data_IF_110518032045
#
_entry.id   IF_110518032045
#
_cell.length_a   1.000
_cell.length_b   1.000
_cell.length_c   1.000
_cell.angle_alpha   90.00
_cell.angle_beta   90.00
_cell.angle_gamma   90.00
#
_symmetry.space_group_name_H-M   'P 1'
#
loop_
_entity.id
_entity.type
_entity.pdbx_description
1 polymer ?
#
# COMPACT_ATOMS: atom_id res chain seq x y z
N UNK A 1 47.88 3.13 -5.81
CA UNK A 1 46.72 2.85 -6.22
C UNK A 1 45.35 3.46 -4.88
N UNK A 2 44.14 3.74 -6.00
CA UNK A 2 43.35 4.19 -5.06
C UNK A 2 42.30 2.91 -4.86
N UNK A 3 41.62 3.01 -3.62
CA UNK A 3 41.09 1.65 -2.82
C UNK A 3 39.32 2.33 -2.77
N UNK A 4 38.60 1.59 -3.03
CA UNK A 4 37.47 2.11 -3.01
C UNK A 4 36.78 1.75 -1.78
N UNK A 5 36.16 2.90 -0.78
CA UNK A 5 35.91 2.80 0.72
C UNK A 5 34.31 3.03 0.42
N UNK A 6 33.53 1.91 1.50
CA UNK A 6 32.18 2.12 1.22
C UNK A 6 31.98 3.22 1.95
N UNK A 7 31.35 4.29 1.28
CA UNK A 7 30.59 5.74 2.26
C UNK A 7 29.16 5.02 2.31
N UNK A 8 28.74 4.81 3.74
CA UNK A 8 27.56 5.09 4.69
C UNK A 8 27.24 6.38 4.06
N UNK A 9 25.78 6.73 3.37
CA UNK A 9 25.05 8.12 3.77
C UNK A 9 22.93 7.71 3.92
N UNK A 10 22.98 8.34 4.35
CA UNK A 10 20.95 8.39 4.44
C UNK A 10 20.83 7.57 5.54
N UNK A 11 21.08 7.78 6.67
CA UNK A 11 21.15 6.88 8.23
C UNK A 11 19.29 7.21 7.98
N UNK A 12 18.47 6.50 8.43
CA UNK A 12 17.26 6.55 9.01
C UNK A 12 17.03 5.61 10.01
N UNK A 13 15.55 6.16 10.83
CA UNK A 13 15.05 4.41 11.71
C UNK A 13 13.84 4.96 11.03
N UNK A 14 13.12 3.66 10.64
CA UNK A 14 11.49 3.49 10.26
C UNK A 14 10.80 2.99 10.73
N UNK A 15 9.50 3.28 11.52
CA UNK A 15 8.67 3.14 12.54
C UNK A 15 7.95 2.34 11.79
N UNK A 16 6.74 1.20 12.05
CA UNK A 16 5.32 0.53 11.55
C UNK A 16 4.68 0.42 12.35
N UNK A 17 3.47 0.46 11.96
CA UNK A 17 2.37 0.61 13.36
C UNK A 17 2.75 -1.70 13.37
N UNK A 18 1.89 -2.01 14.46
CA UNK A 18 1.87 -3.47 14.63
C UNK A 18 0.59 -3.79 13.40
N UNK A 19 0.11 -4.78 13.46
CA UNK A 19 -0.97 -5.60 12.79
C UNK A 19 -2.60 -5.00 13.19
N UNK A 20 -3.38 -4.49 12.89
CA UNK A 20 -4.60 -4.04 13.77
C UNK A 20 -5.39 -5.41 14.48
N UNK A 21 -5.23 -6.37 13.55
CA UNK A 21 -5.60 -7.73 14.60
C UNK A 21 -3.97 -7.95 15.41
N UNK A 22 -3.07 -7.26 15.82
CA UNK A 22 -2.45 -7.81 16.58
C UNK A 22 -2.49 -7.43 18.04
N UNK A 23 -2.49 -8.05 18.79
CA UNK A 23 -3.01 -7.88 20.13
C UNK A 23 -1.65 -8.08 21.25
N UNK A 24 -0.58 -8.42 20.58
CA UNK A 24 0.71 -9.09 21.33
C UNK A 24 0.54 -10.36 22.59
N UNK A 25 -0.73 -10.28 22.53
CA UNK A 25 -0.20 -12.01 23.18
C UNK A 25 -1.16 -12.90 21.96
N UNK A 26 -2.22 -12.71 20.98
CA UNK A 26 -2.73 -13.38 19.98
C UNK A 26 -2.57 -12.40 18.78
N UNK A 27 -2.44 -12.73 17.86
CA UNK A 27 -2.08 -12.31 16.03
C UNK A 27 -2.94 -13.00 15.51
N UNK A 28 -4.56 -12.48 14.82
CA UNK A 28 -4.95 -12.95 13.55
C UNK A 28 -5.15 -11.99 12.37
N UNK A 29 -5.43 -12.26 11.40
CA UNK A 29 -5.22 -11.69 10.09
C UNK A 29 -6.33 -10.63 10.07
N UNK A 30 -5.94 -9.12 9.29
CA UNK A 30 -6.99 -8.11 9.87
C UNK A 30 -8.35 -8.50 8.60
N UNK A 31 -8.17 -9.05 7.69
CA UNK A 31 -9.50 -9.80 6.63
C UNK A 31 -10.44 -10.45 7.81
N UNK A 32 -9.94 -11.36 8.84
CA UNK A 32 -10.42 -11.90 9.64
C UNK A 32 -11.14 -11.02 10.57
N UNK A 33 -10.97 -10.42 11.12
CA UNK A 33 -11.36 -8.88 12.07
C UNK A 33 -12.31 -8.22 11.24
N UNK A 34 -12.13 -7.45 10.35
CA UNK A 34 -12.48 -6.57 8.93
C UNK A 34 -13.40 -7.30 8.40
N UNK A 35 -13.44 -8.52 7.68
CA UNK A 35 -14.18 -9.10 6.69
C UNK A 35 -13.16 -8.68 5.39
N UNK A 36 -13.98 -9.23 4.51
CA UNK A 36 -13.29 -9.20 2.71
C UNK A 36 -13.90 -8.09 1.93
N UNK A 37 -13.47 -7.17 1.16
CA UNK A 37 -14.37 -6.78 0.41
C UNK A 37 -14.06 -5.09 0.76
N UNK A 38 -14.56 -4.32 -0.50
CA UNK A 38 -13.99 -2.50 -0.77
C UNK A 38 -14.44 -1.73 0.31
N UNK A 39 -15.41 -2.51 1.09
CA UNK A 39 -16.15 -1.01 2.08
C UNK A 39 -14.92 -1.56 3.51
N UNK A 40 -13.84 -3.31 4.04
CA UNK A 40 -13.32 -3.56 4.52
C UNK A 40 -11.98 -3.20 4.72
N UNK A 41 -11.45 -3.10 3.19
CA UNK A 41 -10.33 -2.57 2.76
C UNK A 41 -10.28 -1.08 2.99
N UNK A 42 -11.17 -0.24 2.67
CA UNK A 42 -10.96 1.29 2.97
C UNK A 42 -11.40 1.60 4.84
N UNK A 43 -11.82 0.76 5.27
CA UNK A 43 -11.84 0.64 6.73
C UNK A 43 -10.65 0.35 7.69
N UNK A 44 -9.84 -0.38 6.98
CA UNK A 44 -8.57 -1.57 7.41
C UNK A 44 -7.40 -0.15 6.96
N UNK A 45 -7.28 0.99 6.08
CA UNK A 45 -6.69 1.98 5.65
C UNK A 45 -6.94 3.17 6.62
N UNK A 46 -7.75 3.30 6.94
CA UNK A 46 -8.25 4.50 7.51
C UNK A 46 -7.48 4.18 8.87
N UNK A 47 -7.45 3.15 9.35
CA UNK A 47 -7.34 2.54 11.05
C UNK A 47 -6.15 2.71 11.26
N UNK A 48 -5.26 2.03 9.41
CA UNK A 48 -3.14 2.01 9.89
C UNK A 48 -3.39 3.63 10.25
N UNK A 49 -3.81 4.29 8.82
CA UNK A 49 -3.47 5.59 9.07
C UNK A 49 -3.40 6.14 10.45
N UNK A 50 -5.03 6.83 11.19
CA UNK A 50 -4.94 6.94 12.22
C UNK A 50 -3.94 6.29 13.24
N UNK A 51 -3.72 5.29 13.61
CA UNK A 51 -2.47 4.51 13.88
C UNK A 51 -1.17 5.09 13.56
N UNK A 52 -0.63 5.26 12.69
CA UNK A 52 0.75 6.02 12.20
C UNK A 52 0.82 7.57 12.81
N UNK A 53 -0.41 7.93 12.45
CA UNK A 53 -0.75 9.20 13.33
C UNK A 53 -0.18 9.55 14.78
N UNK A 54 -0.87 8.77 15.26
CA UNK A 54 -0.84 8.56 16.68
C UNK A 54 0.27 8.22 16.90
N UNK A 55 1.22 7.30 16.28
CA UNK A 55 1.92 6.94 17.08
C UNK A 55 3.29 8.06 16.66
N UNK A 56 2.81 8.45 15.26
CA UNK A 56 4.18 9.74 15.00
C UNK A 56 4.08 11.00 15.73
N UNK A 57 2.77 11.18 16.42
CA UNK A 57 2.68 12.33 17.56
C UNK A 57 3.25 12.10 18.55
N UNK A 58 2.93 10.51 19.09
CA UNK A 58 3.62 9.68 20.23
C UNK A 58 5.50 10.13 20.48
N UNK A 59 5.85 9.90 19.18
CA UNK A 59 7.16 9.70 18.86
C UNK A 59 7.64 11.29 19.04
N UNK A 60 6.92 12.69 17.92
CA UNK A 60 7.03 13.77 18.58
C UNK A 60 7.47 14.54 19.87
N UNK A 61 6.64 13.40 20.87
CA UNK A 61 6.61 14.25 21.82
C UNK A 61 7.31 13.52 23.07
N UNK A 62 8.21 12.22 22.79
CA UNK A 62 8.94 11.94 23.90
C UNK A 62 10.08 11.14 23.46
N UNK A 63 10.70 11.36 22.18
CA UNK A 63 11.64 11.29 21.50
C UNK A 63 12.43 12.35 21.36
N UNK A 64 13.36 12.66 22.39
CA UNK A 64 14.13 13.98 22.10
C UNK A 64 15.14 14.04 20.85
N UNK A 65 15.62 15.33 20.16
CA UNK A 65 16.61 15.75 19.13
C UNK A 65 15.96 14.67 17.63
N UNK A 66 14.55 14.58 17.78
CA UNK A 66 13.70 14.07 16.43
C UNK A 66 13.63 15.45 15.50
N UNK A 67 14.45 15.52 14.49
CA UNK A 67 14.34 16.36 13.44
C UNK A 67 12.95 16.97 12.30
N UNK A 68 12.24 15.61 12.48
CA UNK A 68 11.05 15.06 11.59
C UNK A 68 10.72 13.75 11.76
N UNK A 69 9.42 13.21 11.67
CA UNK A 69 8.54 12.75 12.21
C UNK A 69 7.23 12.81 11.12
N UNK A 70 7.77 11.74 9.41
CA UNK A 70 6.91 11.83 8.35
C UNK A 70 6.47 10.29 8.65
N UNK A 71 5.09 10.60 7.97
CA UNK A 71 4.54 9.59 7.06
C UNK A 71 4.74 9.09 5.66
N UNK A 72 5.65 7.82 5.97
CA UNK A 72 5.60 7.90 4.04
C UNK A 72 4.52 6.59 3.61
N UNK A 73 3.80 6.54 2.36
CA UNK A 73 2.98 5.64 2.60
C UNK A 73 3.34 5.26 0.40
N UNK A 74 3.15 3.75 0.30
CA UNK A 74 3.26 3.45 -1.34
C UNK A 74 1.76 3.67 -1.58
N UNK A 75 1.65 3.66 -2.95
CA UNK A 75 0.51 3.32 -3.56
C UNK A 75 0.28 2.43 -4.69
N UNK A 76 -0.65 2.07 -5.09
CA UNK A 76 -0.91 1.15 -6.23
C UNK A 76 -1.91 1.11 -7.03
N UNK A 77 -2.21 1.12 -8.01
CA UNK A 77 -3.13 1.62 -9.16
C UNK A 77 -3.64 0.23 -9.12
N UNK A 78 -5.14 0.08 -8.93
CA UNK A 78 -6.02 -1.46 -8.73
C UNK A 78 -7.25 -1.19 -9.25
N UNK A 79 -7.19 -2.16 -10.37
CA UNK A 79 -8.90 -2.26 -10.73
C UNK A 79 -9.92 -1.75 -9.81
N UNK A 80 -10.74 -0.69 -10.38
CA UNK A 80 -11.78 -0.74 -9.54
C UNK A 80 -12.68 -1.74 -9.19
N UNK A 81 -12.96 -2.32 -10.07
CA UNK A 81 -14.14 -3.70 -10.23
C UNK A 81 -13.98 -4.77 -9.27
N UNK A 82 -12.68 -5.51 -9.54
CA UNK A 82 -12.10 -6.77 -8.44
C UNK A 82 -11.12 -6.37 -7.67
N UNK A 83 -10.61 -4.75 -7.71
CA UNK A 83 -9.12 -4.61 -6.45
C UNK A 83 -8.14 -5.35 -7.12
N UNK A 84 -8.21 -6.17 -8.17
CA UNK A 84 -6.35 -6.89 -8.85
C UNK A 84 -5.43 -5.81 -8.29
N UNK A 85 -4.30 -5.47 -8.84
CA UNK A 85 -3.08 -4.43 -8.70
C UNK A 85 -3.23 -4.38 -10.13
N UNK A 86 -3.24 -3.00 -10.46
CA UNK A 86 -2.51 -2.91 -11.95
C UNK A 86 -1.17 -2.87 -12.69
N UNK A 87 -1.17 -3.85 -13.60
CA UNK A 87 0.03 -4.71 -14.07
C UNK A 87 0.62 -3.95 -15.64
N UNK A 88 -0.45 -3.41 -16.40
CA UNK A 88 -0.10 -3.27 -17.33
C UNK A 88 0.10 -1.85 -17.82
N UNK A 89 0.81 -1.13 -18.56
CA UNK A 89 0.94 -0.11 -19.31
C UNK A 89 -0.01 0.79 -20.07
N UNK A 90 -1.40 -0.27 -20.14
CA UNK A 90 -2.62 0.39 -20.39
C UNK A 90 -2.96 0.78 -19.62
N UNK A 91 -4.37 2.21 -19.57
CA UNK A 91 -4.89 2.70 -18.86
C UNK A 91 -6.43 2.27 -18.47
N UNK A 92 -6.80 1.14 -19.63
CA UNK A 92 -8.44 0.56 -19.38
C UNK A 92 -8.36 -0.64 -19.66
N UNK A 93 -7.48 -1.17 -19.39
CA UNK A 93 -7.22 -2.76 -19.52
C UNK A 93 -5.87 -3.01 -18.85
N UNK A 94 -6.28 -4.08 -17.67
CA UNK A 94 -5.25 -4.67 -16.76
C UNK A 94 -5.42 -6.16 -16.81
N UNK A 95 -5.32 -6.63 -18.61
CA UNK A 95 -4.47 -8.06 -18.69
C UNK A 95 -5.93 -8.63 -18.60
N UNK A 96 -7.01 -8.24 -18.11
CA UNK A 96 -8.39 -9.53 -17.97
C UNK A 96 -8.65 -9.97 -16.51
N UNK A 97 -7.78 -8.80 -15.75
CA UNK A 97 -8.00 -9.07 -14.18
C UNK A 97 -9.55 -9.62 -13.93
N UNK A 98 -10.46 -8.91 -14.58
CA UNK A 98 -12.03 -9.65 -14.35
C UNK A 98 -12.87 -9.81 -15.64
N UNK A 99 -13.68 -9.85 -15.41
CA UNK A 99 -15.08 -9.85 -16.47
C UNK A 99 -15.29 -8.18 -17.09
N UNK A 100 -15.25 -7.38 -16.36
CA UNK A 100 -15.14 -5.96 -16.63
C UNK A 100 -14.26 -5.37 -17.25
N UNK A 101 -13.12 -6.07 -16.44
CA UNK A 101 -11.99 -5.57 -17.54
C UNK A 101 -11.43 -6.28 -18.94
N UNK A 102 -12.20 -7.31 -19.08
CA UNK A 102 -12.25 -7.64 -20.51
C UNK A 102 -13.06 -7.04 -21.62
N UNK A 103 -13.61 -6.81 -20.98
CA UNK A 103 -14.87 -5.67 -21.89
C UNK A 103 -13.98 -4.04 -22.50
N UNK A 104 -12.96 -3.98 -21.71
CA UNK A 104 -12.01 -3.09 -21.52
C UNK A 104 -10.92 -3.53 -22.47
N UNK A 105 -10.66 -4.91 -23.49
CA UNK A 105 -9.79 -5.21 -24.13
C UNK A 105 -9.43 -4.24 -25.62
N UNK A 106 -8.30 -4.06 -25.63
CA UNK A 106 -8.37 -3.25 -26.60
C UNK A 106 -8.32 -3.55 -28.50
N UNK A 107 -7.99 -5.21 -28.02
CA UNK A 107 -8.31 -6.58 -29.28
C UNK A 107 -9.49 -6.40 -29.76
N UNK A 108 -10.79 -6.52 -29.02
CA UNK A 108 -11.75 -6.43 -29.15
C UNK A 108 -12.36 -4.83 -30.09
N UNK A 109 -11.83 -4.33 -29.73
CA UNK A 109 -12.52 -2.88 -30.40
C UNK A 109 -11.79 -2.18 -31.71
N UNK A 110 -10.75 -3.26 -32.13
CA UNK A 110 -10.07 -3.36 -33.52
C UNK A 110 -10.03 -3.81 -34.92
N UNK A 111 -11.07 -4.79 -34.63
CA UNK A 111 -11.45 -5.64 -35.67
C UNK A 111 -12.66 -5.31 -36.31
N UNK A 112 -13.06 -4.05 -36.52
CA UNK A 112 -14.02 -3.79 -37.53
C UNK A 112 -13.86 -2.87 -38.96
N UNK A 113 -12.98 -4.20 -39.31
CA UNK A 113 -13.15 -3.44 -41.26
C UNK A 113 -12.19 -5.03 -42.23
N UNK A 114 -13.73 -5.60 -42.48
CA UNK A 114 -13.52 -6.01 -43.48
C UNK A 114 -14.89 -6.33 -44.45
#
# INVERSE_FOLDING_TARGET
>A
MAKTIFRKTNFRVVVYPRGLADFGFMRTSDDFLYGRGPDAAARIEKEYQGRCEEMAADIRRHVDSVGGVDIEFDQELVCEHCGSVWTEDSDTYNGGCCSKDEEGNPAEAGDATC
#
